data_IF_057077862602
#
_entry.id   IF_057077862602
#
_cell.length_a   1.000
_cell.length_b   1.000
_cell.length_c   1.000
_cell.angle_alpha   90.00
_cell.angle_beta   90.00
_cell.angle_gamma   90.00
#
_symmetry.space_group_name_H-M   'P 1'
#
loop_
_entity.id
_entity.type
_entity.pdbx_description
1 polymer ?
#
# COMPACT_ATOMS: atom_id res chain seq x y z
N UNK A 1 -23.08 85.23 45.00
CA UNK A 1 -22.11 86.06 45.90
C UNK A 1 -20.47 85.27 45.60
N UNK A 2 -19.72 86.29 45.21
CA UNK A 2 -18.48 86.38 45.06
C UNK A 2 -17.33 85.92 46.00
N UNK A 3 -17.27 85.07 46.10
CA UNK A 3 -15.19 84.99 46.83
C UNK A 3 -14.38 84.03 46.28
N UNK A 4 -13.34 84.84 45.86
CA UNK A 4 -12.10 84.54 45.18
C UNK A 4 -11.15 83.90 46.14
N UNK A 5 -10.06 83.46 45.97
CA UNK A 5 -8.77 83.43 45.78
C UNK A 5 -8.20 81.58 46.90
N UNK A 6 -6.47 81.70 46.47
CA UNK A 6 -5.63 81.20 46.70
C UNK A 6 -5.41 79.54 46.72
N UNK A 7 -4.46 79.03 45.87
CA UNK A 7 -2.65 79.71 45.95
C UNK A 7 -2.32 78.65 44.84
N UNK A 8 -1.23 79.14 44.15
CA UNK A 8 -0.08 78.71 43.24
C UNK A 8 0.36 77.01 43.43
N UNK A 9 1.06 77.09 42.57
CA UNK A 9 1.88 76.08 42.04
C UNK A 9 3.30 75.29 42.91
N UNK A 10 3.60 74.16 42.29
CA UNK A 10 4.67 73.90 41.65
C UNK A 10 4.94 72.39 41.22
N UNK A 11 4.71 72.05 39.63
CA UNK A 11 5.37 71.04 39.00
C UNK A 11 6.74 71.14 39.29
N UNK A 12 7.38 69.87 39.71
CA UNK A 12 9.15 68.99 39.62
C UNK A 12 8.88 68.54 38.02
N UNK A 13 9.67 69.30 37.14
CA UNK A 13 9.64 68.49 36.03
C UNK A 13 11.17 67.80 36.03
N UNK A 14 10.79 66.46 36.24
CA UNK A 14 11.89 65.42 35.55
C UNK A 14 11.26 64.31 34.84
N UNK A 15 10.84 64.09 33.94
CA UNK A 15 12.35 63.70 33.04
C UNK A 15 13.14 62.50 33.52
N UNK A 16 13.08 61.23 32.98
CA UNK A 16 13.93 61.25 31.44
C UNK A 16 13.54 59.77 31.09
N UNK A 17 13.10 59.26 30.07
CA UNK A 17 13.42 58.54 28.88
C UNK A 17 12.97 57.02 28.93
N UNK A 18 11.42 56.61 28.52
CA UNK A 18 11.42 55.40 27.73
C UNK A 18 12.49 54.77 27.28
N UNK A 19 12.45 53.50 27.66
CA UNK A 19 13.55 52.11 26.92
C UNK A 19 12.47 51.33 26.81
N UNK A 20 11.85 51.00 25.95
CA UNK A 20 10.45 49.22 25.76
C UNK A 20 12.30 48.57 25.78
N UNK A 21 11.61 47.21 26.78
CA UNK A 21 12.50 46.00 26.15
C UNK A 21 11.40 44.72 26.13
N UNK A 22 11.35 44.62 25.12
CA UNK A 22 10.07 43.39 24.93
C UNK A 22 10.44 42.02 25.31
N UNK A 23 10.12 41.46 26.23
CA UNK A 23 10.07 39.67 27.23
C UNK A 23 10.25 38.88 25.96
N UNK A 24 11.18 38.98 25.31
CA UNK A 24 11.26 37.88 24.30
C UNK A 24 12.25 36.43 25.13
N UNK A 25 11.27 35.47 26.01
CA UNK A 25 11.68 34.27 26.49
C UNK A 25 11.93 33.51 25.38
N UNK A 26 13.41 33.87 24.74
CA UNK A 26 14.39 32.31 24.28
C UNK A 26 14.03 31.43 25.23
N UNK A 27 13.61 29.93 25.03
CA UNK A 27 14.45 29.23 26.21
C UNK A 27 15.48 28.48 25.21
N UNK A 28 16.72 28.54 25.19
CA UNK A 28 17.78 27.59 24.59
C UNK A 28 17.94 26.67 25.18
N UNK A 29 16.85 25.77 25.43
CA UNK A 29 17.64 24.44 25.15
C UNK A 29 18.78 23.72 24.99
N UNK A 30 19.92 23.71 25.73
CA UNK A 30 20.53 22.69 25.18
C UNK A 30 21.06 21.63 24.47
N UNK A 31 20.69 21.70 23.08
CA UNK A 31 21.21 20.87 22.17
C UNK A 31 22.58 19.72 22.17
N UNK A 32 21.91 18.83 23.60
CA UNK A 32 22.81 17.81 23.47
C UNK A 32 22.32 16.95 22.11
N UNK A 33 24.01 17.04 20.92
CA UNK A 33 24.06 16.10 20.37
C UNK A 33 24.07 14.78 20.69
N UNK A 34 22.90 13.96 21.03
CA UNK A 34 22.61 12.98 21.16
C UNK A 34 23.25 12.17 19.05
N UNK A 35 25.03 11.82 19.49
CA UNK A 35 24.59 10.75 18.26
C UNK A 35 23.86 9.94 18.47
N UNK A 36 23.02 9.47 17.58
CA UNK A 36 21.55 8.20 17.34
C UNK A 36 22.83 7.25 16.67
N UNK A 37 24.07 6.45 17.31
CA UNK A 37 24.30 5.44 16.92
C UNK A 37 23.44 3.89 17.40
N UNK A 38 21.84 4.73 17.07
CA UNK A 38 21.10 3.61 17.06
C UNK A 38 21.01 3.09 15.93
N UNK A 39 21.82 1.50 15.72
CA UNK A 39 20.89 0.90 15.02
C UNK A 39 19.72 -0.56 15.86
N UNK A 40 18.59 0.50 15.40
CA UNK A 40 17.41 -0.16 16.28
C UNK A 40 17.49 -0.50 14.78
N UNK A 41 16.83 -2.13 14.47
CA UNK A 41 15.84 -2.90 14.20
C UNK A 41 15.65 -2.60 12.88
N UNK A 42 16.41 -3.49 12.33
CA UNK A 42 16.24 -4.23 10.95
C UNK A 42 15.50 -5.27 11.45
N UNK A 43 14.70 -5.70 12.58
CA UNK A 43 13.72 -6.83 12.34
C UNK A 43 12.08 -6.79 12.69
N UNK A 44 11.64 -5.88 12.72
CA UNK A 44 10.76 -5.46 12.96
C UNK A 44 9.55 -5.82 12.50
N UNK A 45 9.64 -5.43 11.06
CA UNK A 45 8.64 -5.94 10.32
C UNK A 45 8.77 -6.85 8.86
N UNK A 46 10.27 -7.47 8.62
CA UNK A 46 10.23 -8.22 7.46
C UNK A 46 10.62 -9.07 7.44
N UNK A 47 10.37 -9.92 8.40
CA UNK A 47 10.68 -11.09 8.72
C UNK A 47 9.51 -12.46 9.52
N UNK A 48 8.96 -13.25 9.01
CA UNK A 48 7.97 -13.82 9.71
C UNK A 48 8.72 -15.38 9.93
N UNK A 49 8.62 -16.04 11.13
CA UNK A 49 9.05 -17.20 11.40
C UNK A 49 8.86 -18.13 10.55
N UNK A 50 7.62 -18.34 10.10
CA UNK A 50 6.87 -18.96 8.89
C UNK A 50 7.58 -18.82 6.99
N UNK A 51 7.52 -18.13 7.24
CA UNK A 51 7.38 -17.11 5.92
C UNK A 51 8.97 -16.62 5.33
N UNK A 52 9.63 -16.79 6.50
CA UNK A 52 11.39 -16.02 6.25
C UNK A 52 11.03 -14.55 6.17
N UNK A 53 12.04 -13.79 5.29
CA UNK A 53 12.31 -12.46 4.88
C UNK A 53 10.67 -12.33 4.09
N UNK A 54 10.00 -10.93 4.37
CA UNK A 54 8.78 -10.54 3.45
C UNK A 54 8.70 -9.28 3.11
N UNK A 55 9.81 -9.88 1.90
CA UNK A 55 10.40 -7.98 1.30
C UNK A 55 9.25 -7.85 -0.13
N UNK A 56 9.21 -6.93 -0.41
CA UNK A 56 8.25 -6.65 -1.65
C UNK A 56 9.33 -7.38 -2.90
N UNK A 57 10.01 -7.99 -3.19
CA UNK A 57 10.54 -8.90 -3.88
C UNK A 57 9.94 -10.34 -4.23
N UNK A 58 9.43 -10.72 -2.75
CA UNK A 58 9.20 -12.21 -2.61
C UNK A 58 7.61 -11.73 -2.72
N UNK A 59 6.92 -10.26 -2.77
CA UNK A 59 5.15 -10.31 -3.14
C UNK A 59 5.36 -10.42 -4.43
N UNK A 60 6.05 -9.78 -5.11
CA UNK A 60 6.24 -9.38 -6.85
C UNK A 60 6.38 -10.63 -7.24
N UNK A 61 6.91 -11.83 -6.71
CA UNK A 61 7.09 -13.29 -7.06
C UNK A 61 5.76 -13.64 -7.19
N UNK A 62 5.09 -13.40 -6.04
CA UNK A 62 3.52 -13.78 -5.62
C UNK A 62 2.79 -13.75 -6.95
N UNK A 63 2.94 -12.47 -7.07
CA UNK A 63 2.09 -11.66 -8.36
C UNK A 63 1.91 -11.94 -9.80
N UNK A 64 3.60 -11.79 -10.09
CA UNK A 64 4.22 -12.69 -11.24
C UNK A 64 3.25 -13.96 -11.55
N UNK A 65 3.65 -14.86 -10.12
CA UNK A 65 2.56 -16.47 -10.70
C UNK A 65 1.13 -16.00 -10.90
N UNK A 66 0.47 -15.08 -10.05
CA UNK A 66 -0.91 -14.31 -10.33
C UNK A 66 -0.86 -14.22 -11.90
N UNK A 67 -0.46 -13.36 -12.30
CA UNK A 67 -0.13 -12.73 -13.49
C UNK A 67 -0.18 -14.31 -15.22
N UNK A 68 1.17 -14.99 -14.23
CA UNK A 68 1.00 -16.30 -15.19
C UNK A 68 -0.31 -17.10 -15.13
N UNK A 69 -0.69 -17.42 -13.82
CA UNK A 69 -2.60 -18.06 -14.38
C UNK A 69 -3.36 -17.30 -14.72
N UNK A 70 -3.43 -15.96 -14.40
CA UNK A 70 -4.43 -14.69 -15.60
C UNK A 70 -4.29 -15.39 -17.01
N UNK A 71 -2.92 -15.08 -17.72
CA UNK A 71 -2.62 -15.23 -18.43
C UNK A 71 -2.96 -16.66 -19.55
N UNK A 72 -2.58 -18.09 -18.36
CA UNK A 72 -3.24 -19.40 -18.84
C UNK A 72 -4.57 -19.76 -19.21
N UNK A 73 -5.07 -19.02 -17.63
CA UNK A 73 -6.50 -19.12 -18.18
C UNK A 73 -7.06 -18.20 -19.94
N UNK A 74 -6.41 -16.85 -19.78
CA UNK A 74 -6.87 -16.23 -21.24
C UNK A 74 -6.14 -17.15 -22.20
N UNK A 75 -5.34 -17.56 -22.80
CA UNK A 75 -4.88 -18.69 -23.96
C UNK A 75 -5.85 -19.70 -23.93
N UNK A 76 -6.22 -20.47 -23.02
CA UNK A 76 -6.78 -21.39 -22.98
C UNK A 76 -8.26 -21.48 -23.16
N UNK A 77 -8.91 -20.48 -22.77
CA UNK A 77 -10.69 -20.22 -22.81
C UNK A 77 -10.92 -19.07 -23.32
N UNK A 78 -9.95 -17.81 -23.52
CA UNK A 78 -10.20 -16.86 -24.19
C UNK A 78 -9.35 -16.25 -25.12
N UNK A 79 -8.93 -17.12 -26.41
CA UNK A 79 -7.70 -16.86 -27.17
C UNK A 79 -8.27 -15.81 -27.85
N UNK A 80 -9.22 -15.31 -28.45
CA UNK A 80 -9.61 -14.37 -29.36
C UNK A 80 -9.08 -12.70 -28.87
N UNK A 81 -9.44 -13.04 -27.38
CA UNK A 81 -8.89 -11.19 -26.44
C UNK A 81 -7.93 -11.80 -26.10
N UNK A 82 -7.14 -12.64 -26.22
CA UNK A 82 -6.06 -12.68 -25.01
C UNK A 82 -4.63 -12.38 -25.53
N UNK A 83 -4.62 -11.77 -26.92
CA UNK A 83 -3.51 -11.34 -27.53
C UNK A 83 -3.79 -9.77 -27.39
N UNK A 84 -5.05 -8.50 -27.06
CA UNK A 84 -5.66 -7.52 -27.29
C UNK A 84 -5.76 -7.17 -25.47
N UNK A 85 -5.42 -8.13 -24.47
CA UNK A 85 -5.01 -7.60 -23.25
C UNK A 85 -4.00 -6.87 -23.00
N UNK A 86 -3.98 -6.19 -21.85
CA UNK A 86 -3.11 -5.18 -21.60
C UNK A 86 -1.53 -6.12 -20.93
N UNK A 87 -0.49 -5.26 -21.75
CA UNK A 87 0.73 -5.71 -21.63
C UNK A 87 1.81 -4.98 -20.30
N UNK A 88 1.70 -4.13 -20.85
CA UNK A 88 2.36 -2.52 -20.15
C UNK A 88 2.08 -2.31 -18.59
N UNK A 89 2.89 -2.40 -17.71
CA UNK A 89 2.80 -1.68 -16.72
C UNK A 89 2.84 -0.16 -16.76
N UNK A 90 1.97 0.38 -15.98
CA UNK A 90 1.60 1.67 -15.59
C UNK A 90 2.58 2.09 -14.73
N UNK A 91 3.78 2.26 -14.30
CA UNK A 91 5.08 3.29 -13.71
C UNK A 91 4.27 3.82 -12.71
N UNK A 92 4.56 3.71 -10.72
CA UNK A 92 4.04 4.87 -10.46
C UNK A 92 5.23 4.71 -8.89
N UNK A 93 5.82 5.89 -8.07
CA UNK A 93 6.84 5.68 -7.40
C UNK A 93 6.07 6.25 -5.87
N UNK A 94 6.78 6.43 -5.08
CA UNK A 94 6.59 6.77 -3.38
C UNK A 94 5.35 5.56 -2.95
N UNK A 95 5.33 4.26 -3.44
CA UNK A 95 3.67 3.43 -2.83
C UNK A 95 4.92 3.10 -1.83
N UNK A 96 4.10 3.00 -0.79
CA UNK A 96 3.55 1.84 0.79
C UNK A 96 2.99 0.63 0.35
N UNK A 97 3.31 -0.31 1.61
CA UNK A 97 2.41 -1.40 1.58
C UNK A 97 0.77 -0.95 1.60
N UNK A 98 0.44 -0.17 2.18
CA UNK A 98 -0.84 -0.05 2.21
C UNK A 98 -1.59 0.25 1.04
N UNK A 99 -0.92 1.02 -0.33
CA UNK A 99 -1.34 1.41 -1.55
C UNK A 99 -1.06 -0.32 -2.22
N UNK A 100 -0.40 -1.25 -2.03
CA UNK A 100 -0.38 -2.53 -2.56
C UNK A 100 -1.56 -3.15 -2.03
N UNK A 101 -1.78 -3.32 -0.76
CA UNK A 101 -2.84 -4.24 0.14
C UNK A 101 -3.83 -3.35 -0.58
N UNK A 102 -4.30 -2.17 -1.20
CA UNK A 102 -5.67 -1.96 -1.44
C UNK A 102 -5.70 -2.19 -3.12
N UNK A 103 -4.58 -2.20 -3.52
CA UNK A 103 -4.68 -2.84 -5.12
C UNK A 103 -5.26 -4.37 -5.17
N UNK A 104 -4.27 -5.25 -4.63
CA UNK A 104 -4.59 -6.80 -3.81
C UNK A 104 -6.27 -6.81 -3.71
N UNK A 105 -6.28 -6.13 -2.50
CA UNK A 105 -8.19 -6.04 -2.32
C UNK A 105 -8.51 -6.30 -3.58
N UNK A 106 -8.81 -5.15 -4.37
CA UNK A 106 -9.18 -4.70 -5.46
C UNK A 106 -9.15 -6.12 -6.42
N UNK A 107 -7.79 -6.22 -6.79
CA UNK A 107 -8.07 -7.33 -7.53
C UNK A 107 -8.48 -8.66 -7.19
N UNK A 108 -8.94 -9.00 -5.76
CA UNK A 108 -9.08 -10.08 -5.14
C UNK A 108 -10.37 -10.07 -5.38
N UNK A 109 -11.31 -9.11 -5.36
CA UNK A 109 -12.96 -8.55 -5.73
C UNK A 109 -12.76 -9.20 -6.79
N UNK A 110 -12.00 -8.68 -8.13
CA UNK A 110 -12.14 -9.57 -9.47
C UNK A 110 -12.25 -11.09 -9.55
N UNK A 111 -11.26 -11.48 -8.86
CA UNK A 111 -10.91 -13.12 -8.53
C UNK A 111 -12.26 -13.67 -7.89
N UNK A 112 -12.70 -12.90 -6.71
CA UNK A 112 -14.33 -13.15 -5.87
C UNK A 112 -15.37 -13.28 -6.83
N UNK A 113 -15.21 -12.56 -8.18
CA UNK A 113 -16.17 -12.59 -9.37
C UNK A 113 -16.03 -13.68 -10.02
N UNK A 114 -15.01 -14.09 -10.38
CA UNK A 114 -14.41 -15.23 -11.24
C UNK A 114 -14.94 -16.52 -10.85
N UNK A 115 -13.99 -16.44 -9.24
CA UNK A 115 -14.81 -17.77 -8.30
C UNK A 115 -16.40 -18.11 -8.37
N UNK A 116 -16.99 -17.41 -8.10
CA UNK A 116 -18.40 -17.13 -8.76
C UNK A 116 -18.89 -17.48 -9.68
N UNK A 117 -18.18 -17.29 -10.60
CA UNK A 117 -18.75 -17.91 -12.25
C UNK A 117 -18.35 -19.44 -12.08
N UNK A 118 -17.31 -19.45 -12.03
CA UNK A 118 -16.83 -21.06 -11.73
C UNK A 118 -17.40 -21.66 -10.76
N UNK A 119 -18.05 -21.75 -9.64
CA UNK A 119 -19.21 -22.25 -8.30
C UNK A 119 -17.22 -22.31 -7.82
N UNK A 120 -16.14 -21.45 -7.29
CA UNK A 120 -15.56 -22.34 -6.47
C UNK A 120 -15.93 -21.10 -5.03
N UNK A 121 -14.69 -21.54 -3.56
CA UNK A 121 -15.13 -20.30 -2.42
C UNK A 121 -14.25 -19.11 -3.07
N UNK A 122 -14.71 -18.16 -2.55
CA UNK A 122 -14.39 -16.88 -2.41
C UNK A 122 -12.83 -16.59 -1.68
N UNK A 123 -12.27 -15.65 -2.14
CA UNK A 123 -11.05 -15.39 -1.33
C UNK A 123 -11.22 -15.04 0.12
N UNK A 124 -10.37 -15.57 1.36
CA UNK A 124 -10.72 -15.37 3.12
C UNK A 124 -9.77 -14.30 2.68
N UNK A 125 -10.56 -13.04 3.40
CA UNK A 125 -9.81 -12.15 3.65
C UNK A 125 -9.06 -11.67 4.71
N UNK A 126 -7.82 -11.01 4.14
CA UNK A 126 -7.26 -10.55 5.36
C UNK A 126 -7.36 -9.73 6.45
N UNK A 127 -7.66 -9.82 7.55
CA UNK A 127 -7.63 -9.05 8.76
C UNK A 127 -6.77 -7.78 9.30
N UNK A 128 -6.93 -7.01 8.97
CA UNK A 128 -6.14 -5.48 9.08
C UNK A 128 -5.74 -5.59 10.71
N UNK A 129 -4.89 -5.76 11.48
CA UNK A 129 -4.26 -5.47 12.23
C UNK A 129 -4.08 -4.24 13.07
N UNK A 130 -4.02 -3.08 12.13
CA UNK A 130 -4.01 -1.76 12.32
C UNK A 130 -4.56 -0.88 11.14
N UNK A 131 -4.70 0.58 11.45
CA UNK A 131 -5.03 1.42 10.58
C UNK A 131 -3.62 1.52 8.72
N UNK A 132 -2.87 1.13 9.10
CA UNK A 132 -1.89 1.16 7.91
C UNK A 132 -1.54 -0.46 7.55
N UNK A 133 -1.06 -1.05 6.32
CA UNK A 133 -1.31 -2.14 6.03
C UNK A 133 0.60 -2.53 6.10
N UNK A 134 0.92 -3.72 6.62
CA UNK A 134 2.15 -3.72 6.97
C UNK A 134 2.21 -4.88 5.96
N UNK A 135 3.27 -5.34 5.72
CA UNK A 135 4.32 -5.82 4.59
C UNK A 135 3.23 -7.71 4.18
N UNK A 136 3.60 -8.26 5.98
CA UNK A 136 2.84 -9.43 6.20
C UNK A 136 1.44 -9.55 5.87
N UNK A 137 0.63 -8.28 5.97
CA UNK A 137 -0.52 -8.73 5.27
C UNK A 137 -0.58 -8.19 3.95
N UNK A 138 0.33 -7.73 3.19
CA UNK A 138 0.02 -7.68 2.16
C UNK A 138 0.80 -9.23 1.33
N UNK A 139 1.81 -9.68 1.90
CA UNK A 139 2.65 -11.13 1.49
C UNK A 139 0.70 -12.61 1.24
N UNK A 140 0.39 -12.14 2.86
CA UNK A 140 -0.65 -13.28 3.07
C UNK A 140 -1.98 -12.93 1.95
N UNK A 141 -1.88 -11.30 1.69
CA UNK A 141 -2.94 -11.35 0.81
C UNK A 141 -2.63 -11.71 -0.53
N UNK A 142 -1.60 -11.21 -0.96
CA UNK A 142 -0.86 -11.47 -2.64
C UNK A 142 -0.75 -13.52 -2.79
N UNK A 143 -0.66 -13.88 -1.47
CA UNK A 143 -0.76 -15.45 -1.11
C UNK A 143 -2.41 -16.20 -1.18
N UNK A 144 -3.29 -15.69 -0.77
CA UNK A 144 -4.60 -15.80 -1.02
C UNK A 144 -5.49 -15.68 -2.33
N UNK A 145 -5.12 -14.69 -3.13
CA UNK A 145 -5.25 -14.03 -4.88
C UNK A 145 -4.85 -15.50 -5.42
N UNK A 146 -3.38 -15.90 -5.57
CA UNK A 146 -2.54 -16.96 -5.52
C UNK A 146 -3.64 -18.92 -5.78
N UNK A 147 -3.73 -18.51 -4.09
CA UNK A 147 -4.97 -20.08 -3.95
C UNK A 147 -6.10 -19.82 -4.50
N UNK A 148 -6.85 -18.77 -4.79
CA UNK A 148 -8.14 -19.15 -5.08
C UNK A 148 -8.03 -18.78 -6.39
N UNK A 149 -6.76 -18.47 -7.54
CA UNK A 149 -7.25 -18.43 -8.82
C UNK A 149 -6.33 -19.99 -9.23
N UNK A 150 -5.84 -20.68 -8.31
CA UNK A 150 -4.83 -22.10 -8.29
C UNK A 150 -6.35 -22.78 -8.08
N UNK A 151 -7.34 -22.36 -7.16
CA UNK A 151 -8.64 -23.71 -6.89
C UNK A 151 -9.40 -23.32 -8.41
N UNK A 152 -9.60 -22.08 -8.75
CA UNK A 152 -10.31 -21.89 -10.08
C UNK A 152 -10.27 -22.87 -11.30
N UNK A 153 -8.44 -22.43 -11.56
CA UNK A 153 -8.53 -23.54 -12.47
C UNK A 153 -8.23 -24.93 -12.44
N UNK A 154 -8.25 -25.03 -11.03
CA UNK A 154 -7.80 -26.63 -10.76
C UNK A 154 -9.48 -27.35 -11.14
N UNK A 155 -11.00 -26.13 -11.07
CA UNK A 155 -12.28 -26.62 -10.83
C UNK A 155 -11.90 -26.62 -12.43
N UNK A 156 -11.34 -25.23 -13.50
CA UNK A 156 -11.63 -25.80 -14.57
C UNK A 156 -10.89 -26.88 -15.72
N UNK A 157 -9.59 -27.20 -14.98
CA UNK A 157 -8.92 -28.00 -15.64
C UNK A 157 -8.40 -29.32 -14.39
N UNK A 158 -9.57 -30.36 -14.28
CA UNK A 158 -8.95 -30.87 -13.13
C UNK A 158 -8.38 -32.56 -12.90
N UNK A 159 -7.75 -32.29 -14.37
CA UNK A 159 -6.41 -33.18 -14.73
C UNK A 159 -4.71 -32.51 -14.67
N UNK A 160 -5.01 -31.27 -14.08
CA UNK A 160 -3.90 -30.65 -14.40
C UNK A 160 -3.13 -30.13 -13.08
N UNK A 161 -2.04 -30.14 -12.62
CA UNK A 161 -1.11 -29.45 -11.52
C UNK A 161 -1.12 -28.09 -11.43
N UNK A 162 -1.38 -27.32 -11.21
CA UNK A 162 -0.82 -26.06 -10.84
C UNK A 162 0.58 -25.61 -9.69
N UNK A 163 1.09 -26.71 -9.19
CA UNK A 163 2.05 -26.88 -8.46
C UNK A 163 2.86 -26.04 -8.48
N UNK A 164 3.32 -25.83 -9.88
CA UNK A 164 4.65 -25.16 -10.66
C UNK A 164 4.31 -23.92 -10.46
N UNK A 165 3.06 -22.44 -10.58
CA UNK A 165 2.37 -21.39 -10.23
C UNK A 165 3.17 -21.06 -9.11
N UNK A 166 3.48 -21.75 -8.06
CA UNK A 166 4.30 -22.21 -6.77
C UNK A 166 5.78 -21.51 -6.54
N UNK A 167 6.47 -21.51 -7.53
CA UNK A 167 7.81 -21.59 -7.99
C UNK A 167 8.43 -20.18 -7.85
N UNK A 168 9.83 -19.98 -6.58
CA UNK A 168 9.95 -19.05 -6.45
C UNK A 168 11.07 -18.23 -7.66
N UNK A 169 10.69 -16.97 -7.93
CA UNK A 169 11.34 -16.39 -9.11
C UNK A 169 12.28 -15.63 -8.54
N UNK A 170 13.97 -15.95 -9.18
CA UNK A 170 14.57 -15.12 -8.64
C UNK A 170 15.18 -13.73 -9.61
N UNK A 171 14.97 -12.58 -8.78
CA UNK A 171 15.24 -11.14 -9.61
C UNK A 171 16.75 -10.93 -9.14
N UNK A 172 17.66 -10.41 -9.90
CA UNK A 172 18.95 -9.62 -9.82
C UNK A 172 18.26 -8.13 -9.19
N UNK A 173 17.82 -7.83 -9.16
CA UNK A 173 17.18 -5.75 -8.71
C UNK A 173 15.83 -6.19 -7.63
N UNK A 174 16.25 -6.01 -6.83
CA UNK A 174 15.31 -5.55 -5.66
C UNK A 174 14.00 -4.88 -5.91
N UNK A 175 12.82 -5.40 -5.81
CA UNK A 175 11.57 -4.81 -6.26
C UNK A 175 11.36 -3.55 -4.81
N UNK A 176 10.61 -2.64 -5.21
CA UNK A 176 9.90 -1.54 -3.99
C UNK A 176 8.54 -2.01 -3.96
N UNK A 177 7.72 -1.86 -3.72
CA UNK A 177 6.16 -1.81 -3.33
C UNK A 177 5.45 -0.57 -4.80
N UNK A 178 5.94 -0.02 -5.47
CA UNK A 178 5.38 0.79 -6.70
C UNK A 178 5.45 -0.17 -7.73
N UNK A 179 6.62 -0.78 -7.67
CA UNK A 179 6.48 -2.09 -8.60
C UNK A 179 5.47 -2.82 -8.40
N UNK A 180 5.87 -3.89 -6.97
CA UNK A 180 4.67 -4.31 -7.18
C UNK A 180 2.96 -4.32 -7.68
N UNK A 181 2.78 -2.99 -7.12
CA UNK A 181 1.61 -2.24 -7.14
C UNK A 181 1.22 -2.05 -8.70
N UNK A 182 2.13 -1.61 -9.60
CA UNK A 182 1.99 -1.41 -11.03
C UNK A 182 1.69 -3.13 -11.78
N UNK A 183 2.07 -3.92 -10.89
CA UNK A 183 2.09 -5.55 -11.64
C UNK A 183 0.21 -5.95 -11.44
N UNK A 184 -0.14 -5.52 -10.28
CA UNK A 184 -1.21 -5.98 -9.09
C UNK A 184 -2.32 -4.91 -10.53
N UNK A 185 -1.83 -3.72 -10.86
CA UNK A 185 -2.94 -3.16 -11.58
C UNK A 185 -3.27 -3.59 -12.75
N UNK A 186 -2.31 -4.07 -13.60
CA UNK A 186 -1.99 -4.67 -14.84
C UNK A 186 -2.56 -5.90 -14.62
N UNK A 187 -2.54 -7.09 -13.64
CA UNK A 187 -3.01 -7.78 -13.79
C UNK A 187 -5.37 -7.85 -13.53
N UNK A 188 -4.80 -6.70 -12.63
CA UNK A 188 -6.38 -6.13 -12.43
C UNK A 188 -6.95 -5.60 -13.88
N UNK A 189 -6.42 -4.95 -14.92
CA UNK A 189 -7.09 -4.59 -15.70
C UNK A 189 -7.13 -5.77 -16.95
N UNK A 190 -6.64 -6.54 -16.77
CA UNK A 190 -6.26 -7.94 -17.63
C UNK A 190 -8.18 -8.31 -16.86
N UNK A 191 -7.89 -8.46 -16.10
CA UNK A 191 -8.85 -9.79 -15.28
C UNK A 191 -10.59 -8.88 -15.44
N UNK A 192 -10.50 -7.72 -15.51
CA UNK A 192 -11.34 -6.99 -16.05
C UNK A 192 -11.81 -6.97 -17.01
N UNK A 193 -11.46 -7.02 -18.30
CA UNK A 193 -11.50 -7.07 -19.87
C UNK A 193 -11.91 -8.84 -19.82
N UNK A 194 -11.27 -9.98 -18.92
CA UNK A 194 -11.38 -11.20 -19.33
C UNK A 194 -12.89 -11.99 -18.52
N UNK A 195 -13.07 -11.14 -17.28
CA UNK A 195 -14.40 -11.67 -16.41
C UNK A 195 -15.35 -10.43 -16.40
N UNK A 196 -15.46 -9.41 -16.98
CA UNK A 196 -16.65 -8.34 -16.81
C UNK A 196 -17.21 -8.41 -17.93
N UNK A 197 -16.56 -8.80 -19.26
CA UNK A 197 -17.14 -9.06 -20.46
C UNK A 197 -18.28 -10.35 -20.36
N UNK A 198 -18.25 -11.09 -19.45
CA UNK A 198 -19.52 -11.99 -19.01
C UNK A 198 -20.62 -12.23 -18.41
N UNK A 199 -20.72 -11.04 -17.53
CA UNK A 199 -21.79 -10.17 -16.78
C UNK A 199 -22.79 -9.62 -18.11
N UNK A 200 -22.41 -9.05 -19.39
CA UNK A 200 -23.13 -8.10 -20.31
C UNK A 200 -23.59 -9.30 -21.14
N UNK A 201 -22.89 -10.90 -21.13
CA UNK A 201 -24.07 -11.74 -22.39
C UNK A 201 -25.14 -12.47 -21.60
N UNK A 202 -25.09 -12.49 -20.13
CA UNK A 202 -26.23 -13.15 -19.14
C UNK A 202 -27.54 -12.08 -19.28
N UNK A 203 -27.32 -11.14 -19.32
CA UNK A 203 -28.65 -9.73 -19.57
C UNK A 203 -29.00 -10.23 -21.32
#
# INVERSE_FOLDING_TARGET
MLNQHHSSPQFTLRGTVINGMLLFCFISSYGLAAESNTTTNQTEYGYSDLYGELTPTQVYSLVKNIDSMVMHYAYRYKPKISSSLPRNVIPVKNYRPEQVFLALAKLGDDIDLFAKQVGTPVIKRVKRQGSEAIPAEVFLLAGACLDSLSTILATLEPHNSFGDFYSHRHYERTRTPSDVYALVDLIHRKLTVLVGEQSKLDE
#
